data_IF_845617096266
#
_entry.id   IF_845617096266
#
_cell.length_a   1.000
_cell.length_b   1.000
_cell.length_c   1.000
_cell.angle_alpha   90.00
_cell.angle_beta   90.00
_cell.angle_gamma   90.00
#
_symmetry.space_group_name_H-M   'P 1'
#
loop_
_entity.id
_entity.type
_entity.pdbx_description
1 polymer ?
#
# COMPACT_ATOMS: atom_id res chain seq x y z
N UNK A 1 -73.93 -13.30 4.32
CA UNK A 1 -75.16 -14.04 3.57
C UNK A 1 -74.61 -14.46 1.49
N UNK A 2 -74.59 -15.11 1.38
CA UNK A 2 -74.35 -15.90 0.05
C UNK A 2 -74.94 -15.03 -1.33
N UNK A 3 -74.23 -15.28 -2.49
CA UNK A 3 -74.67 -15.88 -3.49
C UNK A 3 -73.46 -15.12 -4.77
N UNK A 4 -73.08 -15.50 -5.63
CA UNK A 4 -73.09 -17.00 -6.44
C UNK A 4 -73.86 -16.22 -7.96
N UNK A 5 -73.52 -16.77 -9.14
CA UNK A 5 -73.95 -17.07 -10.39
C UNK A 5 -73.16 -15.98 -11.49
N UNK A 6 -72.16 -16.82 -12.20
CA UNK A 6 -72.35 -17.01 -13.17
C UNK A 6 -72.66 -17.11 -14.56
N UNK A 7 -71.62 -16.50 -15.66
CA UNK A 7 -71.69 -16.85 -16.87
C UNK A 7 -70.50 -17.34 -17.85
N UNK A 8 -71.34 -18.23 -18.09
CA UNK A 8 -70.35 -19.52 -19.48
C UNK A 8 -70.03 -18.61 -20.46
N UNK A 9 -68.86 -18.89 -20.93
CA UNK A 9 -68.73 -18.49 -22.35
C UNK A 9 -67.48 -18.88 -23.01
N UNK A 10 -67.69 -19.72 -23.84
CA UNK A 10 -66.75 -20.88 -24.89
C UNK A 10 -66.29 -20.36 -25.84
N UNK A 11 -65.41 -21.02 -26.77
CA UNK A 11 -64.88 -20.81 -27.63
C UNK A 11 -62.99 -20.14 -27.52
N UNK A 12 -62.26 -20.49 -28.31
CA UNK A 12 -61.95 -21.44 -29.42
C UNK A 12 -60.63 -21.44 -29.30
N UNK A 13 -60.21 -23.06 -30.17
CA UNK A 13 -58.77 -23.45 -30.65
C UNK A 13 -58.12 -22.68 -31.51
N UNK A 14 -57.17 -22.37 -31.37
CA UNK A 14 -55.87 -21.88 -32.14
C UNK A 14 -54.54 -22.33 -32.24
N UNK A 15 -54.27 -23.73 -32.79
CA UNK A 15 -52.84 -23.95 -33.30
C UNK A 15 -52.36 -22.66 -33.24
N UNK A 16 -51.20 -22.63 -32.13
CA UNK A 16 -49.89 -21.45 -32.90
C UNK A 16 -48.93 -22.64 -33.36
N UNK A 17 -48.03 -22.48 -34.21
CA UNK A 17 -47.02 -22.81 -35.02
C UNK A 17 -46.01 -22.64 -34.52
N UNK A 18 -45.12 -23.50 -34.12
CA UNK A 18 -43.77 -23.39 -33.87
C UNK A 18 -43.02 -22.91 -34.57
N UNK A 19 -42.59 -21.89 -34.92
CA UNK A 19 -41.41 -21.61 -36.32
C UNK A 19 -40.05 -21.77 -34.88
N UNK A 20 -39.27 -22.96 -35.49
CA UNK A 20 -37.81 -22.93 -34.94
C UNK A 20 -37.31 -21.57 -35.47
N UNK A 21 -36.58 -20.76 -35.02
CA UNK A 21 -35.53 -20.08 -35.52
C UNK A 21 -34.62 -20.50 -35.01
N UNK A 22 -33.68 -20.81 -36.38
CA UNK A 22 -32.31 -21.39 -36.24
C UNK A 22 -31.13 -20.11 -35.92
N UNK A 23 -30.98 -19.18 -34.81
CA UNK A 23 -30.06 -18.65 -34.82
C UNK A 23 -28.54 -19.18 -35.16
N UNK A 24 -28.39 -18.25 -36.03
CA UNK A 24 -26.80 -18.61 -36.59
C UNK A 24 -25.77 -17.79 -35.78
N UNK A 25 -24.74 -18.32 -35.00
CA UNK A 25 -24.27 -17.62 -33.88
C UNK A 25 -22.56 -17.21 -34.47
N UNK A 26 -22.82 -16.08 -34.98
CA UNK A 26 -21.55 -15.42 -35.55
C UNK A 26 -20.37 -15.52 -35.05
N UNK A 27 -19.29 -15.75 -34.43
CA UNK A 27 -18.31 -16.07 -33.58
C UNK A 27 -17.37 -14.67 -34.02
N UNK A 28 -17.78 -13.28 -33.53
CA UNK A 28 -16.76 -12.24 -33.62
C UNK A 28 -15.56 -12.79 -32.67
N UNK A 29 -14.41 -12.73 -33.60
CA UNK A 29 -13.15 -12.67 -32.66
C UNK A 29 -13.00 -11.50 -31.81
N UNK A 30 -13.04 -11.81 -30.53
CA UNK A 30 -13.17 -10.56 -29.46
C UNK A 30 -11.85 -10.46 -29.23
N UNK A 31 -11.13 -9.73 -30.16
CA UNK A 31 -9.57 -9.23 -30.15
C UNK A 31 -9.43 -8.12 -28.67
N UNK A 32 -8.91 -8.56 -28.06
CA UNK A 32 -9.08 -8.00 -26.55
C UNK A 32 -7.73 -6.86 -26.73
N UNK A 33 -7.76 -5.54 -27.04
CA UNK A 33 -7.22 -4.11 -27.47
C UNK A 33 -6.89 -3.90 -25.83
N UNK A 34 -5.89 -4.28 -25.44
CA UNK A 34 -5.47 -3.55 -24.46
C UNK A 34 -5.40 -2.33 -23.95
N UNK A 35 -6.00 -1.41 -23.34
CA UNK A 35 -6.48 -0.05 -22.87
C UNK A 35 -4.99 0.59 -22.95
N UNK A 36 -4.54 1.78 -23.68
CA UNK A 36 -3.87 2.52 -24.09
C UNK A 36 -2.93 2.95 -22.30
N UNK A 37 -1.54 2.22 -21.90
CA UNK A 37 -0.81 2.94 -20.75
C UNK A 37 -1.49 4.22 -20.90
N UNK A 38 -1.65 5.08 -19.93
CA UNK A 38 -1.92 6.19 -19.79
C UNK A 38 -0.82 7.39 -20.38
N UNK A 39 -0.60 7.94 -21.55
CA UNK A 39 0.62 8.47 -22.01
C UNK A 39 0.27 9.53 -21.79
N UNK A 40 1.21 10.47 -21.05
CA UNK A 40 1.13 11.98 -20.69
C UNK A 40 1.24 12.52 -21.89
N UNK A 41 0.67 13.72 -22.25
CA UNK A 41 -0.13 14.73 -23.25
C UNK A 41 1.68 14.89 -23.87
N UNK A 42 1.91 14.10 -24.90
CA UNK A 42 3.17 14.40 -25.72
C UNK A 42 3.17 16.00 -26.52
N UNK A 43 3.86 16.91 -25.92
CA UNK A 43 3.84 17.90 -26.55
C UNK A 43 4.59 17.88 -28.04
N UNK A 44 3.85 17.41 -29.10
CA UNK A 44 4.09 17.74 -30.57
C UNK A 44 5.41 19.04 -30.83
N UNK A 45 5.17 19.71 -30.19
CA UNK A 45 6.30 21.46 -30.89
C UNK A 45 7.24 21.16 -29.74
N UNK A 46 7.34 20.75 -29.07
CA UNK A 46 8.55 20.42 -27.74
C UNK A 46 10.05 19.61 -28.43
N UNK A 47 10.68 20.78 -28.53
CA UNK A 47 12.06 20.51 -29.29
C UNK A 47 13.12 21.04 -28.18
N UNK A 48 14.31 20.78 -28.31
CA UNK A 48 15.34 21.10 -27.76
C UNK A 48 15.91 22.60 -28.54
N UNK A 49 16.24 23.70 -27.57
CA UNK A 49 16.68 24.60 -28.14
C UNK A 49 18.12 25.22 -28.22
N UNK A 50 18.64 24.31 -27.68
CA UNK A 50 20.43 24.08 -27.91
C UNK A 50 20.00 23.13 -28.56
N UNK A 51 21.51 22.93 -29.69
CA UNK A 51 21.51 21.90 -30.49
C UNK A 51 22.80 20.72 -29.93
N UNK A 52 23.70 20.89 -29.00
CA UNK A 52 24.47 20.16 -28.01
C UNK A 52 23.65 19.14 -26.93
N UNK A 53 22.91 19.25 -26.32
CA UNK A 53 22.14 18.48 -25.86
C UNK A 53 22.35 17.42 -25.48
N UNK A 54 22.73 16.36 -26.40
CA UNK A 54 23.59 15.36 -26.40
C UNK A 54 25.23 15.10 -25.90
N UNK A 55 25.84 16.35 -26.19
CA UNK A 55 27.01 16.66 -25.27
C UNK A 55 27.08 16.57 -24.16
N UNK A 56 25.74 17.15 -23.45
CA UNK A 56 26.14 17.14 -21.79
C UNK A 56 25.57 16.08 -21.34
N UNK A 57 25.22 14.92 -22.19
CA UNK A 57 24.84 13.39 -21.23
C UNK A 57 23.89 13.66 -20.95
N UNK A 58 22.87 12.00 -20.40
CA UNK A 58 21.84 12.11 -19.65
C UNK A 58 21.36 12.48 -17.96
N UNK A 59 23.20 12.98 -17.63
CA UNK A 59 23.41 13.29 -16.08
C UNK A 59 22.99 14.82 -16.09
N UNK A 60 22.54 15.57 -17.15
CA UNK A 60 22.74 16.58 -16.96
C UNK A 60 20.57 16.88 -16.66
N UNK A 61 20.26 15.92 -17.15
CA UNK A 61 18.58 15.81 -16.98
C UNK A 61 18.46 16.01 -15.46
N UNK A 62 19.01 15.57 -14.68
CA UNK A 62 19.04 14.91 -13.03
C UNK A 62 19.34 17.35 -12.54
N UNK A 63 18.99 16.55 -11.06
CA UNK A 63 20.04 17.63 -10.07
C UNK A 63 21.42 17.33 -10.34
N UNK A 64 22.25 18.75 -10.47
CA UNK A 64 21.37 20.15 -10.09
C UNK A 64 21.08 20.71 -11.41
N UNK A 65 21.28 20.40 -12.25
CA UNK A 65 20.61 21.17 -13.63
C UNK A 65 19.39 20.66 -14.38
N UNK A 66 18.77 19.80 -13.88
CA UNK A 66 16.77 19.22 -14.58
C UNK A 66 16.43 20.65 -14.61
N UNK A 67 16.29 21.74 -14.14
CA UNK A 67 15.81 22.36 -14.31
C UNK A 67 16.39 23.91 -15.41
N UNK A 68 17.38 23.68 -15.88
CA UNK A 68 18.14 24.17 -17.28
C UNK A 68 18.00 23.37 -18.14
N UNK A 69 17.97 22.20 -17.90
CA UNK A 69 17.56 20.99 -18.64
C UNK A 69 16.36 20.71 -19.74
N UNK A 70 15.70 21.35 -18.79
CA UNK A 70 14.34 21.36 -19.05
C UNK A 70 13.99 22.77 -19.83
N UNK A 71 14.36 23.87 -19.72
CA UNK A 71 14.36 24.53 -20.64
C UNK A 71 14.58 24.66 -22.07
N UNK A 72 16.68 24.03 -21.75
CA UNK A 72 17.27 24.01 -22.97
C UNK A 72 17.27 22.64 -24.00
N UNK A 73 16.80 21.53 -23.05
CA UNK A 73 17.09 20.32 -23.68
C UNK A 73 15.73 19.06 -23.15
N UNK A 74 14.37 19.61 -22.98
CA UNK A 74 13.60 19.10 -23.11
C UNK A 74 13.41 18.29 -24.01
N UNK A 75 13.54 18.21 -25.40
CA UNK A 75 13.45 16.37 -25.88
C UNK A 75 14.04 15.60 -25.76
N UNK A 76 15.56 15.72 -25.85
CA UNK A 76 16.71 14.81 -25.15
C UNK A 76 16.50 14.60 -23.87
N UNK A 77 16.04 15.17 -22.67
CA UNK A 77 15.76 14.79 -21.27
C UNK A 77 14.29 14.38 -21.18
N UNK A 78 13.20 13.74 -22.51
CA UNK A 78 12.47 13.34 -22.50
C UNK A 78 11.10 13.98 -21.77
N UNK A 79 11.60 15.68 -21.12
CA UNK A 79 10.52 16.39 -20.74
C UNK A 79 9.33 17.07 -21.82
N UNK A 80 9.15 16.72 -22.69
CA UNK A 80 8.17 17.02 -23.79
C UNK A 80 7.08 16.26 -23.13
N UNK A 81 7.02 15.42 -22.72
CA UNK A 81 6.06 14.58 -21.87
C UNK A 81 5.41 15.53 -20.99
N UNK A 82 4.22 16.16 -21.17
CA UNK A 82 4.13 17.12 -20.16
C UNK A 82 3.96 16.25 -18.60
N UNK A 83 4.06 17.38 -17.86
CA UNK A 83 3.65 16.61 -16.45
C UNK A 83 2.71 15.70 -16.43
N UNK A 84 2.54 14.64 -15.73
CA UNK A 84 1.41 13.54 -16.02
C UNK A 84 0.45 14.42 -15.59
N UNK A 85 -0.87 14.38 -15.82
CA UNK A 85 -1.79 15.15 -15.51
C UNK A 85 -2.26 14.21 -14.04
N UNK A 86 -2.08 12.69 -14.00
CA UNK A 86 -2.07 12.61 -12.43
C UNK A 86 -0.41 12.34 -12.13
N UNK A 87 -0.10 13.04 -11.14
CA UNK A 87 0.71 12.44 -10.43
C UNK A 87 1.19 11.08 -10.30
N UNK A 88 2.32 10.24 -10.56
CA UNK A 88 2.05 8.65 -9.93
C UNK A 88 1.97 8.43 -8.73
N UNK A 89 0.58 7.50 -8.52
CA UNK A 89 0.26 6.90 -7.14
C UNK A 89 1.31 7.13 -6.28
N UNK A 90 1.23 7.79 -5.16
CA UNK A 90 2.52 7.12 -3.99
C UNK A 90 1.91 5.87 -3.48
N UNK A 91 2.01 5.31 -3.99
CA UNK A 91 2.37 3.58 -3.22
C UNK A 91 3.72 2.73 -4.15
N UNK A 92 3.95 1.76 -3.26
CA UNK A 92 4.86 1.07 -3.36
C UNK A 92 4.04 -0.03 -4.26
N UNK A 93 4.66 -0.46 -4.96
CA UNK A 93 4.38 -1.09 -6.54
C UNK A 93 5.23 -2.42 -5.95
N UNK A 94 6.63 -2.52 -5.93
CA UNK A 94 7.18 -3.63 -5.42
C UNK A 94 6.71 -4.46 -3.66
N UNK A 95 6.89 -5.82 -3.80
CA UNK A 95 6.64 -6.14 -2.62
C UNK A 95 7.78 -6.15 -1.69
N UNK A 96 7.07 -5.73 -0.28
CA UNK A 96 8.65 -5.71 0.57
C UNK A 96 9.78 -4.93 0.48
N UNK A 97 9.14 -3.74 0.25
CA UNK A 97 9.88 -2.33 0.34
C UNK A 97 10.76 -2.09 1.48
N UNK A 98 9.87 -2.69 2.29
CA UNK A 98 10.49 -2.55 4.26
C UNK A 98 11.63 -3.72 4.53
N UNK A 99 11.77 -4.66 3.45
CA UNK A 99 12.81 -5.59 3.71
C UNK A 99 14.22 -5.11 3.42
N UNK A 100 14.04 -3.88 2.21
CA UNK A 100 15.21 -3.02 1.93
C UNK A 100 15.76 -2.48 3.41
N UNK A 101 16.93 -1.44 3.61
CA UNK A 101 17.33 -1.09 4.04
C UNK A 101 17.09 0.61 3.79
N UNK A 102 16.59 1.49 4.24
CA UNK A 102 16.18 3.15 3.53
C UNK A 102 17.41 3.65 3.24
N UNK A 103 18.84 3.03 2.55
CA UNK A 103 19.70 3.81 2.35
C UNK A 103 19.23 3.44 0.43
N UNK A 104 18.32 2.46 0.08
CA UNK A 104 18.17 2.51 -1.29
C UNK A 104 16.87 3.56 -2.07
N UNK A 105 16.78 4.32 -0.76
CA UNK A 105 15.96 5.84 -0.93
C UNK A 105 17.13 6.68 -1.67
N UNK A 106 18.47 6.52 -1.05
CA UNK A 106 19.58 8.00 -1.35
C UNK A 106 20.35 6.97 -2.25
N UNK A 107 20.79 5.93 -1.93
CA UNK A 107 21.73 5.70 -3.30
C UNK A 107 21.89 5.87 -4.67
N UNK A 108 22.75 6.54 -5.02
CA UNK A 108 22.63 6.84 -6.63
C UNK A 108 21.90 5.90 -8.30
N UNK A 109 22.37 4.16 -7.05
CA UNK A 109 22.37 3.32 -8.38
C UNK A 109 20.89 2.56 -7.85
N UNK A 110 20.04 2.72 -6.94
CA UNK A 110 18.75 2.43 -6.72
C UNK A 110 17.95 3.43 -7.14
N UNK A 111 18.08 4.97 -6.49
CA UNK A 111 16.83 6.33 -6.66
C UNK A 111 16.05 5.64 -7.54
N UNK A 112 16.71 5.68 -9.05
CA UNK A 112 15.40 5.38 -9.89
C UNK A 112 14.80 3.86 -9.74
N UNK A 113 15.32 3.13 -9.30
CA UNK A 113 14.35 1.95 -9.00
C UNK A 113 13.36 2.28 -7.53
N UNK A 114 13.79 2.80 -6.74
CA UNK A 114 13.07 3.09 -5.36
C UNK A 114 12.05 4.24 -5.78
N UNK A 115 12.54 4.81 -6.66
CA UNK A 115 11.37 6.07 -7.44
C UNK A 115 10.02 5.76 -7.85
N UNK A 116 10.50 4.38 -8.18
CA UNK A 116 8.99 3.83 -9.62
C UNK A 116 8.47 2.60 -8.78
N UNK A 117 9.56 2.32 -8.03
CA UNK A 117 8.79 0.81 -7.29
C UNK A 117 8.41 0.70 -5.64
N UNK A 118 9.09 1.69 -4.73
CA UNK A 118 8.91 1.46 -3.50
C UNK A 118 9.17 3.25 -2.99
N UNK A 119 7.79 3.83 -3.73
CA UNK A 119 7.88 5.65 -3.62
C UNK A 119 7.44 5.98 -2.65
N UNK A 120 6.20 4.93 -2.19
CA UNK A 120 5.64 5.75 -0.78
C UNK A 120 6.80 5.61 0.70
N UNK A 121 7.68 3.94 0.46
CA UNK A 121 8.38 3.77 1.79
C UNK A 121 9.59 4.68 1.32
N UNK A 122 10.26 5.12 0.86
CA UNK A 122 11.22 6.32 0.17
C UNK A 122 10.50 7.75 0.18
N UNK A 123 9.39 7.75 1.12
CA UNK A 123 8.61 9.10 0.91
C UNK A 123 9.00 10.03 -0.39
N UNK A 124 9.48 9.64 -1.44
CA UNK A 124 9.54 10.14 -3.01
C UNK A 124 8.14 10.36 -3.49
N UNK A 125 7.13 11.00 -2.86
CA UNK A 125 5.71 11.39 -3.08
C UNK A 125 5.39 12.79 -3.14
N UNK A 126 4.76 13.67 -4.17
CA UNK A 126 4.11 14.87 -3.80
C UNK A 126 4.11 15.23 -2.34
N UNK A 127 4.53 16.40 -1.64
CA UNK A 127 4.28 17.00 -0.33
C UNK A 127 2.87 16.82 0.20
N UNK A 128 2.01 17.19 -0.74
CA UNK A 128 0.53 17.62 -0.13
C UNK A 128 -0.20 15.72 0.00
N UNK A 129 0.50 14.96 -0.62
CA UNK A 129 0.56 13.62 -0.79
C UNK A 129 1.17 12.88 0.28
N UNK A 130 2.03 13.15 1.35
CA UNK A 130 3.00 12.88 2.17
C UNK A 130 2.44 13.46 3.32
N UNK A 131 1.31 15.07 3.07
CA UNK A 131 1.06 15.30 4.30
C UNK A 131 -0.24 14.70 4.89
N UNK A 132 -1.18 14.24 3.84
CA UNK A 132 -2.28 13.71 3.28
C UNK A 132 -2.04 11.95 4.15
N UNK A 133 -1.13 11.63 3.67
CA UNK A 133 -0.47 10.72 4.35
C UNK A 133 0.07 10.29 5.71
N UNK A 134 0.26 11.54 6.02
CA UNK A 134 1.00 11.52 7.44
C UNK A 134 -0.04 11.70 8.23
N UNK A 135 -1.41 12.74 7.39
CA UNK A 135 -2.76 12.89 8.18
C UNK A 135 -3.38 11.80 8.45
N UNK A 136 -3.59 10.52 7.26
CA UNK A 136 -3.85 9.15 7.68
C UNK A 136 -3.30 8.22 8.63
N UNK A 137 -2.07 8.91 8.61
CA UNK A 137 -1.19 8.07 9.58
C UNK A 137 -1.15 8.68 11.14
N UNK A 138 -2.09 9.65 11.55
CA UNK A 138 -2.02 10.35 12.52
C UNK A 138 -3.81 10.05 12.76
N UNK A 139 -4.17 9.13 12.15
CA UNK A 139 -5.01 8.39 12.90
C UNK A 139 -4.42 7.06 13.64
N UNK A 140 -3.16 7.09 13.17
CA UNK A 140 -2.36 6.19 14.21
C UNK A 140 -2.23 6.55 15.82
N UNK A 141 -2.87 5.63 16.47
CA UNK A 141 -2.17 5.38 17.97
C UNK A 141 -1.29 6.59 18.48
N UNK A 142 -0.94 7.10 19.69
CA UNK A 142 -0.11 8.06 19.90
C UNK A 142 1.55 7.72 19.97
N UNK A 143 2.30 7.87 19.42
CA UNK A 143 3.59 8.01 19.46
C UNK A 143 4.10 6.46 21.04
N UNK A 144 3.94 5.19 20.30
CA UNK A 144 4.01 4.47 21.38
C UNK A 144 5.40 4.40 21.82
N UNK A 145 5.41 5.19 23.41
CA UNK A 145 6.39 5.40 23.88
C UNK A 145 6.74 3.60 24.88
N UNK A 146 7.33 3.44 24.43
CA UNK A 146 7.91 1.69 24.76
C UNK A 146 9.82 1.73 24.76
N UNK A 147 10.20 0.84 25.10
CA UNK A 147 11.75 0.47 25.02
C UNK A 147 12.02 -0.61 23.67
N UNK A 148 12.60 -0.48 22.57
CA UNK A 148 12.74 -1.46 21.66
C UNK A 148 13.65 -2.88 21.85
N UNK A 149 14.83 -1.82 23.15
CA UNK A 149 15.82 -2.78 23.30
C UNK A 149 15.39 -2.96 24.74
N UNK A 150 16.07 -4.06 25.63
CA UNK A 150 16.68 -3.79 27.01
C UNK A 150 17.34 -2.99 27.56
N UNK A 151 16.96 -1.52 27.85
CA UNK A 151 17.52 -0.16 27.41
C UNK A 151 18.62 -0.35 29.39
N UNK A 152 18.23 -1.28 29.96
CA UNK A 152 18.86 -1.52 31.59
C UNK A 152 19.95 -1.84 31.02
N UNK A 153 20.42 -2.61 29.85
CA UNK A 153 21.67 -3.20 29.86
C UNK A 153 22.74 -2.23 29.16
N UNK A 154 22.03 -0.70 28.72
CA UNK A 154 22.96 -0.04 28.24
C UNK A 154 23.46 0.97 29.49
N UNK A 155 22.55 1.57 30.34
CA UNK A 155 22.43 2.32 31.15
C UNK A 155 22.05 3.41 31.16
N UNK A 156 21.96 4.46 31.88
CA UNK A 156 21.38 6.06 31.94
C UNK A 156 22.45 6.71 31.34
N UNK A 157 23.48 6.36 30.84
CA UNK A 157 24.33 6.99 29.75
C UNK A 157 23.94 6.70 28.60
N UNK A 158 23.01 5.77 28.14
CA UNK A 158 22.71 5.77 26.84
C UNK A 158 21.77 6.91 27.01
N UNK A 159 21.12 7.30 27.60
CA UNK A 159 19.80 8.28 27.11
C UNK A 159 20.67 10.30 27.48
N UNK A 160 22.01 10.26 27.05
CA UNK A 160 22.53 11.26 27.25
C UNK A 160 23.75 11.74 26.29
N UNK A 161 24.01 12.63 25.66
CA UNK A 161 25.51 12.84 25.00
C UNK A 161 25.39 12.13 23.39
N UNK A 162 26.18 11.23 23.06
CA UNK A 162 26.51 11.08 21.81
C UNK A 162 25.53 9.51 21.68
N UNK A 163 24.94 9.18 22.41
CA UNK A 163 23.82 7.95 22.49
C UNK A 163 22.71 8.39 22.58
N UNK A 164 22.39 9.52 23.20
CA UNK A 164 20.95 10.09 23.23
C UNK A 164 19.48 10.08 21.85
N UNK A 165 20.42 10.24 20.68
CA UNK A 165 19.97 9.95 18.99
C UNK A 165 19.45 8.86 18.89
N UNK A 166 20.48 7.38 19.46
CA UNK A 166 19.51 5.89 19.63
C UNK A 166 18.60 5.80 21.05
N UNK A 167 19.04 6.35 21.76
CA UNK A 167 18.18 6.06 22.89
C UNK A 167 16.79 7.04 22.34
N UNK A 168 16.74 8.05 21.76
CA UNK A 168 15.59 8.79 21.26
C UNK A 168 14.76 7.70 20.56
N UNK A 169 14.97 6.61 19.77
CA UNK A 169 14.72 5.53 18.52
C UNK A 169 14.43 4.27 19.63
N UNK A 170 15.55 4.16 20.47
CA UNK A 170 15.24 2.38 21.58
C UNK A 170 14.73 2.69 22.89
N UNK A 171 15.14 3.85 23.57
CA UNK A 171 15.13 3.56 24.73
C UNK A 171 14.03 4.61 25.71
N UNK A 172 12.89 5.23 24.60
CA UNK A 172 12.00 6.49 24.74
C UNK A 172 11.17 6.40 26.43
N UNK A 173 11.39 5.32 26.64
CA UNK A 173 10.77 5.22 28.18
C UNK A 173 11.29 5.09 29.36
N UNK A 174 12.76 4.49 28.82
CA UNK A 174 13.78 3.94 29.89
C UNK A 174 14.22 5.63 30.20
N UNK A 175 14.63 6.31 29.36
CA UNK A 175 15.29 7.60 29.10
C UNK A 175 14.11 8.78 29.31
N UNK A 176 12.86 8.33 29.76
CA UNK A 176 11.59 9.62 29.70
C UNK A 176 11.84 10.65 28.56
N UNK A 177 12.07 10.28 27.38
CA UNK A 177 11.98 10.76 26.04
C UNK A 177 10.02 11.24 25.72
N UNK A 178 9.65 9.96 26.38
CA UNK A 178 8.14 9.93 25.77
C UNK A 178 7.52 11.50 26.72
N UNK A 179 6.94 12.54 26.03
CA UNK A 179 6.16 13.94 26.44
C UNK A 179 4.82 13.40 26.80
N UNK A 180 4.70 14.19 28.17
CA UNK A 180 3.58 13.85 28.93
C UNK A 180 2.19 13.72 28.65
N UNK A 181 2.39 13.75 27.21
CA UNK A 181 0.97 13.78 26.78
C UNK A 181 0.43 12.47 25.75
N UNK A 182 0.96 11.34 26.33
CA UNK A 182 0.45 10.02 25.55
C UNK A 182 0.04 9.41 26.51
N UNK A 183 -1.16 9.28 26.02
CA UNK A 183 -2.41 8.71 27.01
C UNK A 183 -2.27 6.99 26.24
N UNK A 184 -2.00 6.09 27.03
CA UNK A 184 -2.11 4.60 26.98
C UNK A 184 -2.44 4.16 25.87
N UNK A 185 -1.65 4.11 24.66
CA UNK A 185 -2.77 3.85 23.24
C UNK A 185 -2.68 2.28 23.40
N UNK A 186 -4.15 2.16 22.98
CA UNK A 186 -4.87 0.83 23.13
C UNK A 186 -3.93 0.17 21.74
N UNK A 187 -3.25 -0.60 21.60
CA UNK A 187 -2.35 -1.07 20.87
C UNK A 187 -3.26 -1.93 20.35
N UNK A 188 -3.55 -2.47 19.11
CA UNK A 188 -4.71 -3.39 17.99
C UNK A 188 -3.94 -4.83 19.26
N UNK A 189 -4.76 -5.66 19.50
CA UNK A 189 -4.49 -6.73 20.00
C UNK A 189 -4.26 -8.30 19.05
N UNK A 190 -3.29 -8.30 18.04
CA UNK A 190 -3.00 -9.08 17.31
C UNK A 190 -1.24 -9.31 17.27
N UNK A 191 -1.01 -10.68 16.99
CA UNK A 191 0.43 -11.02 16.47
C UNK A 191 0.76 -10.48 15.26
N UNK A 192 1.50 -9.91 14.90
CA UNK A 192 2.48 -9.65 13.74
C UNK A 192 2.42 -11.00 12.50
N UNK A 193 3.36 -11.44 13.72
CA UNK A 193 3.92 -13.08 12.86
C UNK A 193 2.60 -14.17 13.48
N UNK A 194 2.46 -15.00 12.02
CA UNK A 194 1.37 -15.51 12.03
C UNK A 194 2.05 -17.22 12.73
N UNK A 195 3.53 -17.81 12.79
CA UNK A 195 3.96 -18.72 13.64
C UNK A 195 4.01 -18.42 15.11
N UNK A 196 3.56 -17.32 16.07
CA UNK A 196 3.61 -16.81 17.48
C UNK A 196 2.96 -18.15 18.23
N UNK A 197 1.90 -18.58 17.72
CA UNK A 197 1.43 -20.03 18.95
C UNK A 197 2.40 -20.76 18.26
N UNK A 198 3.72 -21.33 17.81
CA UNK A 198 4.06 -22.14 17.32
C UNK A 198 5.74 -22.17 18.57
N UNK A 199 6.63 -21.07 18.92
CA UNK A 199 6.87 -20.65 19.78
C UNK A 199 6.79 -21.19 21.36
N UNK A 200 7.74 -21.50 22.01
CA UNK A 200 7.78 -21.85 23.42
C UNK A 200 7.17 -21.00 24.22
N UNK A 201 5.84 -21.17 25.11
CA UNK A 201 5.43 -20.17 25.50
C UNK A 201 6.39 -19.51 26.79
N UNK A 202 7.27 -20.18 26.93
CA UNK A 202 8.44 -19.14 28.09
C UNK A 202 9.14 -17.61 27.24
N UNK A 203 9.07 -17.54 26.16
CA UNK A 203 9.61 -16.58 25.10
C UNK A 203 8.74 -15.60 25.96
N UNK A 204 7.75 -15.62 26.03
CA UNK A 204 6.47 -14.76 26.74
C UNK A 204 7.07 -13.94 28.23
N UNK A 205 7.89 -14.38 28.64
CA UNK A 205 8.43 -14.33 30.29
C UNK A 205 9.74 -14.32 30.11
N UNK A 206 10.67 -14.48 29.55
CA UNK A 206 12.02 -14.40 29.00
C UNK A 206 12.52 -12.93 28.96
N UNK A 207 13.02 -12.31 29.90
CA UNK A 207 13.71 -11.24 29.50
C UNK A 207 14.36 -10.38 28.62
N UNK A 208 14.92 -11.60 28.20
CA UNK A 208 15.89 -11.84 26.48
C UNK A 208 14.76 -11.33 25.34
N UNK A 209 13.50 -11.97 25.45
CA UNK A 209 12.74 -12.05 24.55
C UNK A 209 11.80 -10.71 24.33
N UNK A 210 11.51 -10.61 25.68
CA UNK A 210 10.18 -9.82 26.08
C UNK A 210 9.90 -8.85 25.14
N UNK A 211 10.94 -7.94 24.84
CA UNK A 211 10.54 -6.66 23.77
C UNK A 211 10.23 -7.10 21.96
N UNK A 212 10.58 -8.45 22.09
CA UNK A 212 10.49 -9.07 20.80
C UNK A 212 9.11 -9.57 20.68
N UNK A 213 8.46 -10.35 21.78
CA UNK A 213 7.19 -10.91 21.71
C UNK A 213 6.31 -9.74 22.06
N UNK A 214 6.61 -8.71 23.11
CA UNK A 214 5.44 -7.60 22.46
C UNK A 214 5.28 -6.74 21.85
N UNK A 215 6.65 -6.83 20.18
CA UNK A 215 6.07 -6.37 19.48
C UNK A 215 5.35 -7.26 18.02
N UNK A 216 5.60 -8.95 18.23
CA UNK A 216 5.46 -9.45 17.37
C UNK A 216 4.14 -10.48 17.65
N UNK A 217 4.19 -10.91 19.10
CA UNK A 217 3.32 -12.18 20.05
C UNK A 217 2.34 -11.62 20.77
N UNK A 218 1.89 -10.19 20.89
CA UNK A 218 0.93 -9.83 21.97
C UNK A 218 -0.47 -10.56 22.35
N UNK A 219 -0.61 -10.83 21.34
CA UNK A 219 -2.25 -11.98 21.55
C UNK A 219 -1.76 -13.29 22.05
N UNK A 220 -0.78 -14.06 21.48
CA UNK A 220 -0.81 -15.48 22.10
C UNK A 220 0.21 -14.74 23.21
N UNK A 221 1.01 -14.39 23.13
CA UNK A 221 1.82 -13.91 24.69
C UNK A 221 0.68 -13.11 26.02
N UNK A 222 -0.57 -12.76 25.65
CA UNK A 222 -1.58 -12.40 26.33
C UNK A 222 -0.95 -10.82 26.78
N UNK A 223 -0.43 -9.86 26.69
CA UNK A 223 0.35 -8.81 26.55
C UNK A 223 -1.01 -7.84 26.56
N UNK A 224 -1.96 -7.88 25.79
CA UNK A 224 -2.87 -6.96 25.27
C UNK A 224 -4.29 -7.91 26.14
N UNK A 225 -5.29 -7.26 26.40
CA UNK A 225 -6.69 -7.67 26.92
C UNK A 225 -7.89 -7.57 26.02
N UNK A 226 -7.33 -6.07 25.19
CA UNK A 226 -8.81 -5.53 24.60
C UNK A 226 -9.30 -5.85 23.45
N UNK A 227 -10.64 -6.65 23.71
CA UNK A 227 -11.60 -6.88 22.32
C UNK A 227 -11.90 -5.57 21.70
N UNK A 228 -10.68 -5.25 20.94
CA UNK A 228 -11.29 -4.14 20.03
C UNK A 228 -11.64 -4.90 18.96
N UNK A 229 -13.20 -4.96 18.51
CA UNK A 229 -13.48 -5.73 17.32
C UNK A 229 -13.41 -5.78 16.28
N UNK A 230 -12.34 -6.66 15.33
CA UNK A 230 -12.27 -5.99 14.22
C UNK A 230 -13.62 -5.47 13.08
N UNK A 231 -13.55 -4.63 12.55
CA UNK A 231 -13.92 -4.03 11.68
C UNK A 231 -13.60 -5.26 10.11
N UNK A 232 -14.59 -5.72 10.38
CA UNK A 232 -14.60 -6.87 9.05
C UNK A 232 -14.32 -6.32 7.39
N UNK A 233 -12.98 -6.29 7.82
CA UNK A 233 -12.76 -6.25 5.44
C UNK A 233 -13.43 -7.33 5.39
N UNK A 234 -14.29 -7.45 4.21
CA UNK A 234 -15.11 -8.28 3.42
C UNK A 234 -14.01 -9.52 3.10
N UNK A 235 -13.76 -10.40 3.44
CA UNK A 235 -12.80 -11.35 2.85
C UNK A 235 -13.52 -11.50 1.00
N UNK A 236 -12.50 -11.24 0.02
CA UNK A 236 -13.54 -12.11 -1.05
C UNK A 236 -13.55 -13.29 -1.09
N UNK A 237 -14.97 -13.55 -1.08
CA UNK A 237 -15.40 -15.09 -0.92
C UNK A 237 -14.56 -15.58 -2.15
N UNK A 238 -13.65 -17.19 -2.00
CA UNK A 238 -12.96 -17.71 -2.51
C UNK A 238 -14.22 -18.40 -3.86
N UNK A 239 -14.70 -18.21 -4.75
CA UNK A 239 -15.35 -19.00 -5.37
C UNK A 239 -15.48 -20.09 -5.44
N UNK A 240 -16.52 -21.18 -4.69
CA UNK A 240 -16.36 -22.43 -4.62
C UNK A 240 -16.47 -22.85 -6.43
N UNK A 241 -15.61 -23.28 -6.55
CA UNK A 241 -15.81 -24.12 -8.31
C UNK A 241 -16.88 -25.15 -7.83
N UNK A 242 -17.66 -25.37 -8.76
CA UNK A 242 -18.94 -27.07 -8.27
C UNK A 242 -17.50 -28.26 -8.91
N UNK A 243 -18.33 -28.95 -8.40
CA UNK A 243 -17.68 -30.67 -8.22
C UNK A 243 -18.08 -31.06 -9.40
N UNK A 244 -17.57 -31.74 -10.27
CA UNK A 244 -18.44 -32.64 -11.24
C UNK A 244 -18.96 -33.29 -10.96
N UNK A 245 -20.25 -34.17 -11.52
CA UNK A 245 -21.03 -35.52 -10.93
C UNK A 245 -20.79 -36.45 -11.28
N UNK A 246 -20.22 -36.98 -10.56
CA UNK A 246 -20.07 -38.88 -10.93
C UNK A 246 -20.94 -39.25 -11.42
N UNK A 247 -20.80 -39.79 -12.19
CA UNK A 247 -21.06 -40.88 -13.50
C UNK A 247 -20.78 -42.32 -12.63
#
# INVERSE_FOLDING_TARGET
MDLSYLYYGMFWFSCLLVSTVSAEFSYEEVTYRIPPTPTGFYDQNCTDKISDCEEFGIASCFKPYESWARENCAKTCEFCQGKPEKPPTCTDVEKGCDLYTTSICTDPSFISWAKAKCRRFCRMCPEQVLAELDLMTTTLTPVDCFDKVVCERYGKKACTGDFASWATDNCQKYCGFCSTGVTKSKRLCVDKLPNCPQYDSRICTDKKYYSWTDENCRSTCKFCQDKLVPFLIPTPQAVRTPKPPTT
#
